data_IF_660446420066
#
_entry.id   IF_660446420066
#
_cell.length_a   1.000
_cell.length_b   1.000
_cell.length_c   1.000
_cell.angle_alpha   90.00
_cell.angle_beta   90.00
_cell.angle_gamma   90.00
#
_symmetry.space_group_name_H-M   'P 1'
#
loop_
_entity.id
_entity.type
_entity.pdbx_description
1 polymer ?
#
# COMPACT_ATOMS: atom_id res chain seq x y z
N UNK A 1 0.02 -6.35 8.47
CA UNK A 1 0.73 -7.44 8.34
C UNK A 1 2.32 -6.77 8.01
N UNK A 2 2.73 -5.98 7.25
CA UNK A 2 3.87 -5.33 6.58
C UNK A 2 4.39 -4.85 7.86
N UNK A 3 3.45 -3.88 8.64
CA UNK A 3 3.86 -3.10 10.06
C UNK A 3 4.77 -3.59 11.02
N UNK A 4 4.09 -4.83 11.06
CA UNK A 4 4.50 -6.17 12.13
C UNK A 4 5.73 -6.51 11.65
N UNK A 5 5.82 -6.86 10.31
CA UNK A 5 7.19 -7.57 9.85
C UNK A 5 8.36 -6.51 9.76
N UNK A 6 8.08 -5.42 9.80
CA UNK A 6 9.21 -4.50 9.56
C UNK A 6 9.52 -4.25 11.37
N UNK A 7 8.51 -4.18 12.24
CA UNK A 7 8.82 -4.12 13.98
C UNK A 7 9.43 -5.18 14.61
N UNK A 8 9.06 -6.55 14.02
CA UNK A 8 9.56 -7.69 14.15
C UNK A 8 11.17 -7.94 13.56
N UNK A 9 11.47 -7.38 12.65
CA UNK A 9 12.20 -7.74 11.74
C UNK A 9 13.83 -8.66 12.17
N UNK A 10 13.90 -8.51 13.44
CA UNK A 10 15.60 -8.57 14.01
C UNK A 10 14.88 -9.77 14.50
N UNK A 11 13.83 -10.64 14.91
CA UNK A 11 13.35 -11.85 15.47
C UNK A 11 12.89 -12.56 14.13
N UNK A 12 12.30 -12.21 13.13
CA UNK A 12 11.92 -12.76 11.59
C UNK A 12 13.28 -13.08 11.22
N UNK A 13 14.46 -12.21 10.65
CA UNK A 13 15.64 -12.52 10.54
C UNK A 13 16.51 -13.72 11.21
N UNK A 14 16.22 -13.30 12.25
CA UNK A 14 17.03 -14.77 13.74
C UNK A 14 16.22 -16.08 12.87
N UNK A 15 14.75 -16.31 13.42
CA UNK A 15 14.52 -17.39 13.18
C UNK A 15 14.65 -18.06 11.20
N UNK A 16 14.42 -17.16 10.47
CA UNK A 16 14.97 -17.56 9.14
C UNK A 16 15.94 -18.05 8.98
N UNK A 17 17.43 -17.08 9.70
CA UNK A 17 18.58 -17.62 9.19
C UNK A 17 18.74 -19.07 10.59
N UNK A 18 18.23 -19.42 11.38
CA UNK A 18 18.53 -20.49 11.73
C UNK A 18 18.41 -21.82 11.02
N UNK A 19 19.02 -22.80 10.86
CA UNK A 19 19.19 -23.57 10.11
C UNK A 19 18.34 -24.99 9.84
N UNK A 20 17.95 -24.98 11.50
CA UNK A 20 16.75 -25.75 12.02
C UNK A 20 15.61 -25.56 11.60
N UNK A 21 15.26 -24.32 11.49
CA UNK A 21 13.99 -23.73 11.19
C UNK A 21 13.27 -24.18 10.08
N UNK A 22 14.15 -24.32 9.03
CA UNK A 22 13.63 -25.66 7.52
C UNK A 22 12.83 -23.63 7.29
N UNK A 23 13.21 -22.66 7.51
CA UNK A 23 12.69 -21.18 7.14
C UNK A 23 13.60 -20.73 5.91
N UNK A 24 14.93 -20.83 6.29
CA UNK A 24 15.83 -19.90 5.63
C UNK A 24 15.76 -19.55 3.96
N UNK A 25 14.64 -20.18 3.18
CA UNK A 25 14.02 -20.03 2.10
C UNK A 25 13.52 -18.46 2.18
N UNK A 26 13.31 -18.11 3.19
CA UNK A 26 12.47 -17.30 3.53
C UNK A 26 13.20 -15.65 3.84
N UNK A 27 14.91 -16.15 4.06
CA UNK A 27 15.79 -15.16 4.66
C UNK A 27 15.26 -13.85 3.39
N UNK A 28 14.99 -12.52 4.12
CA UNK A 28 15.18 -11.55 3.47
C UNK A 28 16.72 -11.07 3.42
N UNK A 29 17.17 -10.20 2.48
CA UNK A 29 18.37 -9.35 2.25
C UNK A 29 17.77 -7.60 2.73
N UNK A 30 19.28 -7.07 3.12
CA UNK A 30 19.13 -5.55 3.73
C UNK A 30 18.07 -4.88 2.13
N UNK A 31 18.50 -5.18 0.66
CA UNK A 31 17.57 -4.75 -0.39
C UNK A 31 16.38 -4.76 -0.01
N UNK A 32 15.68 -6.27 -0.15
CA UNK A 32 14.05 -6.63 0.20
C UNK A 32 13.58 -5.98 1.44
N UNK A 33 14.15 -5.87 2.44
CA UNK A 33 13.71 -5.32 3.64
C UNK A 33 13.92 -3.57 3.17
N UNK A 34 14.33 -3.30 2.53
CA UNK A 34 14.06 -1.85 1.83
C UNK A 34 13.26 -1.63 1.05
N UNK A 35 12.56 -2.17 0.01
CA UNK A 35 11.32 -1.96 -0.78
C UNK A 35 10.38 -2.66 0.18
N UNK A 36 10.51 -3.54 1.56
CA UNK A 36 9.45 -4.04 2.04
C UNK A 36 8.71 -1.96 2.83
N UNK A 37 9.85 -1.69 3.50
CA UNK A 37 9.87 -0.19 4.18
C UNK A 37 9.29 0.64 3.11
N UNK A 38 9.46 0.61 1.66
CA UNK A 38 8.89 1.71 0.84
C UNK A 38 7.29 1.09 0.72
N UNK A 39 7.21 -0.28 0.83
CA UNK A 39 5.88 -0.58 0.39
C UNK A 39 5.08 -0.12 1.52
N UNK A 40 5.18 -0.50 2.50
CA UNK A 40 4.59 0.25 4.14
C UNK A 40 4.00 1.65 3.91
N UNK A 41 5.11 2.42 3.45
CA UNK A 41 5.44 4.00 3.30
C UNK A 41 3.55 4.03 2.48
N UNK A 42 3.55 3.38 0.99
CA UNK A 42 2.91 3.69 -0.06
C UNK A 42 1.94 3.31 0.85
N UNK A 43 1.49 1.58 1.47
CA UNK A 43 0.60 1.21 1.42
C UNK A 43 -0.69 1.45 2.91
N UNK A 44 0.24 2.70 3.23
CA UNK A 44 -0.11 3.60 4.94
C UNK A 44 -1.82 4.56 4.49
N UNK A 45 -1.62 5.02 3.25
CA UNK A 45 -3.18 5.52 2.16
C UNK A 45 -4.16 4.52 2.25
N UNK A 46 -3.85 3.81 1.85
CA UNK A 46 -5.37 2.48 1.79
C UNK A 46 -5.62 2.18 2.97
N UNK A 47 -4.33 1.74 3.93
CA UNK A 47 -4.38 1.48 5.08
C UNK A 47 -6.21 2.61 5.61
N UNK A 48 -5.47 3.95 5.90
CA UNK A 48 -5.95 4.92 6.30
C UNK A 48 -7.56 4.73 5.43
N UNK A 49 -7.71 5.01 4.21
CA UNK A 49 -8.99 4.98 3.46
C UNK A 49 -10.15 3.85 4.01
N UNK A 50 -9.23 2.40 4.06
CA UNK A 50 -10.44 1.49 4.69
C UNK A 50 -10.37 1.62 5.85
N UNK A 51 -9.98 2.25 6.89
CA UNK A 51 -10.08 2.30 8.64
C UNK A 51 -11.34 3.60 8.67
N UNK A 52 -11.26 4.67 7.68
CA UNK A 52 -12.08 5.62 7.24
C UNK A 52 -13.20 5.32 6.96
N UNK A 53 -13.32 4.40 5.69
CA UNK A 53 -14.96 3.58 5.86
C UNK A 53 -15.40 2.86 6.11
N UNK A 54 -14.29 2.40 7.15
CA UNK A 54 -14.90 1.09 8.42
C UNK A 54 -15.36 1.56 9.70
N UNK A 55 -15.21 3.01 9.77
CA UNK A 55 -15.97 3.68 10.58
C UNK A 55 -17.45 4.01 10.82
N UNK A 56 -18.02 4.09 9.25
CA UNK A 56 -19.62 4.34 8.89
C UNK A 56 -20.21 3.58 8.36
N UNK A 57 -21.25 3.35 8.75
CA UNK A 57 -21.90 2.37 8.00
C UNK A 57 -22.69 1.67 7.15
N UNK A 58 -22.57 2.86 6.04
CA UNK A 58 -22.55 3.42 4.80
C UNK A 58 -21.81 4.38 4.43
N UNK A 59 -21.03 4.07 3.39
CA UNK A 59 -20.36 5.38 2.98
C UNK A 59 -21.05 6.14 1.47
N UNK A 60 -20.89 7.24 1.57
CA UNK A 60 -22.01 7.75 0.34
C UNK A 60 -20.78 8.17 -0.86
N UNK A 61 -21.76 8.66 -1.84
CA UNK A 61 -20.84 8.99 -2.72
C UNK A 61 -20.05 10.35 -2.80
N UNK A 62 -20.58 11.56 -1.97
CA UNK A 62 -19.70 12.56 -1.23
C UNK A 62 -18.43 12.60 -0.54
N UNK A 63 -18.71 11.45 0.23
CA UNK A 63 -17.21 10.58 1.06
C UNK A 63 -16.09 9.93 0.56
N UNK A 64 -16.73 9.11 -0.52
CA UNK A 64 -16.15 8.42 -1.62
C UNK A 64 -14.99 9.50 -2.47
N UNK A 65 -15.47 10.09 -2.95
CA UNK A 65 -15.12 10.91 -3.89
C UNK A 65 -13.90 11.54 -3.76
N UNK A 66 -13.91 12.54 -2.37
CA UNK A 66 -12.53 13.12 -1.66
C UNK A 66 -11.94 12.07 -1.84
N UNK A 67 -12.30 10.60 -1.33
CA UNK A 67 -11.09 9.71 -0.65
C UNK A 67 -10.00 9.56 -1.87
N UNK A 68 -11.21 9.44 -3.03
CA UNK A 68 -10.27 8.52 -4.03
C UNK A 68 -9.24 9.70 -4.50
N UNK A 69 -9.98 11.18 -4.66
CA UNK A 69 -9.04 11.67 -5.21
C UNK A 69 -7.68 12.27 -4.28
N UNK A 70 -7.69 12.05 -2.96
CA UNK A 70 -6.62 12.17 -2.25
C UNK A 70 -5.56 10.97 -2.23
N UNK A 71 -6.31 9.65 -2.66
CA UNK A 71 -5.44 8.48 -3.08
C UNK A 71 -4.76 8.91 -4.17
N UNK A 72 -5.38 9.20 -5.04
CA UNK A 72 -4.48 9.57 -6.73
C UNK A 72 -3.51 10.60 -6.39
N UNK A 73 -3.72 11.73 -5.89
CA UNK A 73 -2.75 12.58 -5.06
C UNK A 73 -1.26 12.24 -4.30
N UNK A 74 -1.88 11.31 -3.83
CA UNK A 74 -0.62 10.23 -2.77
C UNK A 74 0.15 9.97 -3.52
N UNK A 75 -0.44 8.84 -4.25
CA UNK A 75 0.20 8.10 -5.11
C UNK A 75 1.26 9.06 -6.41
N UNK A 76 0.30 9.94 -7.60
CA UNK A 76 1.33 10.59 -8.28
C UNK A 76 2.26 11.55 -7.56
N UNK A 77 2.02 11.87 -6.27
CA UNK A 77 2.87 12.47 -5.72
C UNK A 77 4.19 11.17 -5.17
N UNK A 78 3.89 10.62 -4.76
CA UNK A 78 5.02 9.35 -4.80
C UNK A 78 5.77 8.97 -5.97
N UNK A 79 4.92 8.59 -7.02
CA UNK A 79 5.63 8.20 -8.20
C UNK A 79 7.07 9.50 -8.76
N UNK A 80 6.25 10.77 -8.78
CA UNK A 80 6.85 11.83 -8.85
C UNK A 80 8.11 12.08 -8.06
N UNK A 81 8.30 11.61 -7.01
CA UNK A 81 9.23 12.12 -5.86
C UNK A 81 10.43 11.38 -6.30
N UNK A 82 11.25 10.33 -7.17
CA UNK A 82 12.00 9.79 -7.17
C UNK A 82 12.73 9.24 -6.09
N UNK A 83 11.82 8.77 -4.87
CA UNK A 83 12.40 7.66 -3.64
C UNK A 83 12.49 6.74 -3.45
N UNK A 84 11.15 6.27 -4.65
CA UNK A 84 10.75 4.91 -4.86
C UNK A 84 11.70 3.60 -5.54
N UNK A 85 11.99 2.79 -5.68
CA UNK A 85 12.46 1.81 -6.14
C UNK A 85 11.63 1.36 -7.43
N UNK A 86 12.61 1.12 -8.52
CA UNK A 86 11.14 0.61 -9.65
C UNK A 86 10.66 0.10 -9.71
N UNK A 87 10.39 -1.20 -8.41
CA UNK A 87 9.64 -1.71 -8.16
C UNK A 87 7.93 -1.22 -7.90
N UNK A 88 8.55 -0.93 -7.00
CA UNK A 88 7.31 0.38 -5.99
C UNK A 88 6.98 1.32 -6.82
N UNK A 89 7.23 2.15 -7.62
CA UNK A 89 6.92 2.89 -8.89
C UNK A 89 6.00 1.76 -9.88
N UNK A 90 6.79 1.21 -10.37
CA UNK A 90 5.48 0.10 -10.92
C UNK A 90 4.59 0.05 -10.61
N UNK A 91 4.45 -0.96 -8.97
CA UNK A 91 3.20 -1.15 -8.65
C UNK A 91 2.13 0.05 -8.49
N UNK A 92 2.67 1.31 -8.08
CA UNK A 92 1.95 2.55 -7.77
C UNK A 92 1.42 3.14 -8.73
N UNK A 93 2.02 2.72 -9.53
CA UNK A 93 1.58 3.46 -11.54
C UNK A 93 0.05 1.82 -11.79
N UNK A 94 0.25 0.92 -11.17
CA UNK A 94 -0.84 -0.09 -11.17
C UNK A 94 -2.41 0.32 -10.20
N UNK A 95 -1.58 0.61 -9.24
CA UNK A 95 -2.77 0.88 -8.33
C UNK A 95 -3.18 2.11 -8.77
N UNK A 96 -2.68 3.23 -9.14
CA UNK A 96 -3.16 4.40 -9.74
C UNK A 96 -4.26 3.92 -10.81
N UNK A 97 -4.08 3.33 -12.05
CA UNK A 97 -5.03 3.04 -13.10
C UNK A 97 -5.85 1.86 -12.33
N UNK A 98 -5.80 0.94 -11.36
CA UNK A 98 -6.97 0.24 -10.92
C UNK A 98 -7.87 1.85 -9.73
N UNK A 99 -7.30 2.65 -9.43
CA UNK A 99 -8.00 3.35 -9.35
C UNK A 99 -9.02 4.41 -10.19
N UNK A 100 -8.24 4.32 -10.80
CA UNK A 100 -8.96 5.14 -12.17
C UNK A 100 -10.01 4.45 -12.55
N UNK A 101 -9.94 3.33 -12.43
CA UNK A 101 -11.06 1.90 -13.08
C UNK A 101 -12.03 2.31 -12.20
N UNK A 102 -11.90 2.52 -10.96
CA UNK A 102 -13.24 2.78 -9.90
C UNK A 102 -13.17 3.98 -10.43
N UNK A 103 -12.82 4.77 -10.32
CA UNK A 103 -13.20 6.35 -10.54
C UNK A 103 -14.26 7.17 -11.92
N UNK A 104 -13.90 5.72 -12.82
CA UNK A 104 -15.03 6.25 -14.42
C UNK A 104 -16.03 5.42 -13.57
N UNK A 105 -16.27 4.38 -12.80
CA UNK A 105 -17.67 3.78 -12.09
C UNK A 105 -18.46 5.30 -11.30
N UNK A 106 -17.91 6.02 -10.71
CA UNK A 106 -18.54 6.91 -9.96
C UNK A 106 -18.86 7.97 -10.79
N UNK A 107 -18.59 8.22 -11.89
CA UNK A 107 -19.13 9.12 -13.29
C UNK A 107 -20.57 8.25 -13.90
N UNK A 108 -20.55 7.01 -13.69
CA UNK A 108 -22.01 6.66 -13.91
C UNK A 108 -23.18 6.23 -13.35
N UNK A 109 -23.01 6.83 -11.78
CA UNK A 109 -23.60 6.51 -10.59
C UNK A 109 -25.16 8.24 -11.05
N UNK A 110 -26.36 7.69 -11.45
CA UNK A 110 -27.43 8.63 -11.61
C UNK A 110 -27.61 9.57 -10.45
N UNK A 111 -26.68 9.45 -9.34
CA UNK A 111 -26.89 10.20 -8.46
C UNK A 111 -26.64 11.91 -8.65
N UNK A 112 -26.70 12.52 -9.75
CA UNK A 112 -26.16 13.54 -9.58
C UNK A 112 -28.35 14.54 -9.85
#
# INVERSE_FOLDING_TARGET
MLDFAIEYKKVIDLITGERDSNLRDYELGCSEWAIALELRDVLSIFKQATLYFSRESAPTLTTVIPAMDHIDKVLVTNINSGKFSPAVIAALNVGKSTLNRYYSKTDYSETY
#
